data_IF_079950359272
#
_entry.id   IF_079950359272
#
_cell.length_a   1.000
_cell.length_b   1.000
_cell.length_c   1.000
_cell.angle_alpha   90.00
_cell.angle_beta   90.00
_cell.angle_gamma   90.00
#
_symmetry.space_group_name_H-M   'P 1'
#
loop_
_entity.id
_entity.type
_entity.pdbx_description
1 polymer ?
#
# COMPACT_ATOMS: atom_id res chain seq x y z
N UNK A 1 12.71 -25.31 7.26
CA UNK A 1 12.15 -25.65 8.81
C UNK A 1 13.04 -26.68 9.44
N UNK A 2 12.69 -27.79 9.55
CA UNK A 2 12.10 -28.79 9.91
C UNK A 2 13.82 -29.08 9.70
N UNK A 3 15.12 -29.15 9.15
CA UNK A 3 16.17 -29.43 8.67
C UNK A 3 16.72 -28.38 9.72
N UNK A 4 16.97 -26.69 10.05
CA UNK A 4 16.78 -26.22 10.70
C UNK A 4 16.26 -26.13 12.33
N UNK A 5 15.43 -26.75 12.26
CA UNK A 5 15.03 -27.22 13.70
C UNK A 5 15.89 -28.45 14.62
N UNK A 6 15.82 -29.75 13.39
CA UNK A 6 17.17 -30.56 13.64
C UNK A 6 18.24 -30.11 14.29
N UNK A 7 18.86 -29.02 13.41
CA UNK A 7 20.27 -28.89 13.82
C UNK A 7 20.25 -28.38 15.34
N UNK A 8 19.28 -27.12 15.16
CA UNK A 8 19.06 -26.59 17.00
C UNK A 8 18.94 -27.81 17.75
N UNK A 9 17.91 -29.16 17.34
CA UNK A 9 18.23 -29.58 18.67
C UNK A 9 19.01 -30.26 18.85
N UNK A 10 19.86 -31.22 17.87
CA UNK A 10 21.25 -31.98 18.33
C UNK A 10 22.28 -30.93 18.89
N UNK A 11 22.01 -29.51 18.58
CA UNK A 11 23.18 -28.50 19.27
C UNK A 11 22.92 -28.45 20.80
N UNK A 12 21.81 -28.93 21.35
CA UNK A 12 21.01 -28.79 22.38
C UNK A 12 20.44 -26.85 22.40
N UNK A 13 20.60 -25.75 21.40
CA UNK A 13 20.47 -24.25 21.22
C UNK A 13 18.97 -24.12 22.33
N UNK A 14 19.12 -23.24 22.85
CA UNK A 14 17.25 -22.72 23.46
C UNK A 14 17.28 -21.87 21.99
N UNK A 15 17.04 -22.26 20.59
CA UNK A 15 17.01 -21.35 19.87
C UNK A 15 15.80 -21.88 19.10
N UNK A 16 14.67 -20.76 18.73
CA UNK A 16 13.55 -21.21 17.95
C UNK A 16 13.43 -20.59 16.36
N UNK A 17 13.25 -21.67 15.14
CA UNK A 17 12.85 -21.00 13.94
C UNK A 17 11.43 -20.71 13.40
N UNK A 18 11.15 -19.62 13.11
CA UNK A 18 9.98 -18.85 12.55
C UNK A 18 9.44 -19.95 11.23
N UNK A 19 8.29 -21.25 11.75
CA UNK A 19 7.89 -21.14 10.35
C UNK A 19 6.55 -20.04 10.21
N UNK A 20 7.11 -19.11 8.71
CA UNK A 20 6.25 -18.44 8.01
C UNK A 20 5.09 -18.96 7.05
N UNK A 21 4.29 -18.13 7.91
CA UNK A 21 2.56 -17.99 7.04
C UNK A 21 2.94 -16.89 5.93
N UNK A 22 3.14 -16.75 4.74
CA UNK A 22 3.46 -15.77 3.58
C UNK A 22 3.64 -16.03 2.33
N UNK A 23 3.04 -15.38 1.38
CA UNK A 23 2.54 -15.90 -0.02
C UNK A 23 2.12 -16.85 -0.05
N UNK A 24 2.62 -18.12 -0.88
CA UNK A 24 2.15 -19.35 -1.22
C UNK A 24 2.10 -20.16 -0.01
N UNK A 25 2.64 -19.61 1.10
CA UNK A 25 2.43 -20.81 2.28
C UNK A 25 1.80 -19.77 3.74
N UNK A 26 0.72 -19.08 2.70
CA UNK A 26 -0.75 -18.13 3.61
C UNK A 26 -1.62 -19.54 4.44
N UNK A 27 -1.86 -20.74 3.48
CA UNK A 27 -2.51 -22.02 4.52
C UNK A 27 -1.73 -23.26 4.62
N UNK A 28 -1.60 -23.75 5.97
CA UNK A 28 -0.27 -24.88 6.29
C UNK A 28 -0.72 -26.22 5.70
N UNK A 29 0.37 -26.47 4.25
CA UNK A 29 0.01 -27.39 3.43
C UNK A 29 0.11 -28.64 4.31
N UNK A 30 -0.53 -29.81 3.67
CA UNK A 30 -0.92 -31.00 4.47
C UNK A 30 -0.06 -31.53 5.35
N UNK A 31 1.19 -31.74 4.40
CA UNK A 31 2.58 -32.56 4.71
C UNK A 31 3.25 -31.47 5.89
N UNK A 32 3.28 -30.60 5.97
CA UNK A 32 4.00 -29.53 6.92
C UNK A 32 3.60 -30.12 8.69
N UNK A 33 4.64 -30.76 9.23
CA UNK A 33 4.68 -30.89 10.58
C UNK A 33 5.55 -30.28 11.20
N UNK A 34 5.25 -28.93 12.11
CA UNK A 34 5.96 -28.43 12.66
C UNK A 34 6.77 -29.26 13.67
N UNK A 35 8.10 -28.36 13.74
CA UNK A 35 8.88 -28.97 15.11
C UNK A 35 8.68 -28.56 16.07
N UNK A 36 9.27 -28.79 17.47
CA UNK A 36 8.68 -27.95 18.95
C UNK A 36 9.87 -26.77 18.77
N UNK A 37 10.73 -27.29 17.87
CA UNK A 37 11.91 -25.97 18.04
C UNK A 37 11.08 -25.04 16.86
N UNK A 38 9.94 -24.77 16.11
CA UNK A 38 9.78 -24.43 15.74
C UNK A 38 8.31 -23.20 16.44
N UNK A 39 8.48 -21.91 16.08
CA UNK A 39 7.33 -21.07 16.45
C UNK A 39 6.91 -20.52 14.80
N UNK A 40 5.02 -20.11 15.28
CA UNK A 40 4.22 -19.66 13.76
C UNK A 40 4.82 -18.22 13.93
N UNK A 41 4.80 -17.68 12.63
CA UNK A 41 5.05 -16.40 12.60
C UNK A 41 4.11 -15.98 11.23
N UNK A 42 2.76 -15.56 11.56
CA UNK A 42 1.74 -15.32 11.30
C UNK A 42 1.96 -14.10 9.93
N UNK A 43 2.26 -13.45 8.64
CA UNK A 43 2.63 -12.40 7.72
C UNK A 43 1.62 -12.46 6.40
N UNK A 44 0.38 -12.03 6.96
CA UNK A 44 -0.61 -11.65 5.75
C UNK A 44 -0.59 -10.43 5.07
N UNK A 45 0.33 -10.50 4.02
CA UNK A 45 0.79 -8.90 3.20
C UNK A 45 -0.54 -9.07 2.59
N UNK A 46 -0.98 -10.03 2.16
CA UNK A 46 -1.59 -9.53 0.79
C UNK A 46 -3.08 -9.36 1.15
N UNK A 47 -3.71 -8.98 2.21
CA UNK A 47 -4.77 -8.94 2.87
C UNK A 47 -5.47 -7.29 2.55
N UNK A 48 -6.36 -7.28 2.70
CA UNK A 48 -7.10 -5.82 2.96
C UNK A 48 -6.96 -5.14 3.97
N UNK A 49 -6.24 -4.21 3.88
CA UNK A 49 -5.44 -2.82 5.19
C UNK A 49 -6.51 -2.27 5.58
N UNK A 50 -7.71 -1.41 4.75
CA UNK A 50 -9.00 -0.99 4.75
C UNK A 50 -9.62 -1.44 6.08
N UNK A 51 -9.80 -2.95 6.47
CA UNK A 51 -10.52 -3.51 7.07
C UNK A 51 -9.73 -4.58 8.26
N UNK A 52 -10.41 -4.21 9.35
CA UNK A 52 -9.82 -5.15 10.43
C UNK A 52 -9.59 -6.82 9.50
N UNK A 53 -8.86 -7.90 10.50
CA UNK A 53 -9.03 -8.78 9.90
C UNK A 53 -10.66 -9.79 9.87
N UNK A 54 -10.86 -9.50 11.03
CA UNK A 54 -12.41 -10.13 11.38
C UNK A 54 -13.56 -9.56 11.01
N UNK A 55 -13.26 -8.13 10.23
CA UNK A 55 -14.81 -7.65 9.60
C UNK A 55 -15.45 -8.30 8.38
N UNK A 56 -16.60 -8.57 8.86
CA UNK A 56 -17.77 -9.48 8.49
C UNK A 56 -17.83 -9.44 7.01
N UNK A 57 -17.88 -7.81 6.40
CA UNK A 57 -17.86 -7.27 5.49
C UNK A 57 -16.78 -7.67 4.09
N UNK A 58 -15.76 -7.97 4.77
CA UNK A 58 -14.13 -7.94 4.23
C UNK A 58 -14.10 -9.09 3.82
N UNK A 59 -14.83 -9.59 2.40
CA UNK A 59 -14.74 -10.86 2.09
C UNK A 59 -13.37 -11.34 2.01
N UNK A 60 -12.16 -10.95 1.26
CA UNK A 60 -10.79 -10.74 1.39
C UNK A 60 -10.40 -11.37 2.32
N UNK A 61 -10.79 -10.62 3.55
CA UNK A 61 -9.92 -10.49 4.87
C UNK A 61 -10.34 -12.02 5.59
N UNK A 62 -11.53 -12.23 5.18
CA UNK A 62 -12.18 -13.67 5.53
C UNK A 62 -11.15 -15.00 5.54
N UNK A 63 -10.75 -14.78 4.39
CA UNK A 63 -9.76 -15.41 3.68
C UNK A 63 -7.93 -15.88 4.81
N UNK A 64 -8.19 -15.07 5.13
CA UNK A 64 -6.62 -14.46 5.89
C UNK A 64 -6.53 -14.37 7.27
N UNK A 65 -8.36 -14.44 7.76
CA UNK A 65 -8.05 -15.09 8.88
C UNK A 65 -8.76 -16.89 9.15
N UNK A 66 -9.43 -17.38 8.29
CA UNK A 66 -9.70 -18.83 8.08
C UNK A 66 -8.27 -19.39 7.75
N UNK A 67 -7.07 -18.52 7.36
CA UNK A 67 -5.42 -19.01 7.47
C UNK A 67 -4.70 -19.01 9.11
N UNK A 68 -5.00 -18.33 9.01
CA UNK A 68 -4.63 -17.71 10.38
C UNK A 68 -5.31 -18.77 11.59
N UNK A 69 -6.46 -19.37 11.42
CA UNK A 69 -7.06 -20.68 12.29
C UNK A 69 -6.70 -21.78 12.18
N UNK A 70 -6.56 -22.18 10.75
CA UNK A 70 -5.32 -22.91 10.19
C UNK A 70 -4.06 -23.71 10.68
N UNK A 71 -3.60 -22.36 10.76
CA UNK A 71 -2.27 -22.48 11.19
C UNK A 71 -2.26 -22.81 12.98
N UNK A 72 -2.92 -21.67 13.24
CA UNK A 72 -3.31 -21.95 14.98
C UNK A 72 -3.45 -23.38 15.47
N UNK A 73 -4.36 -23.85 14.73
CA UNK A 73 -4.78 -25.10 14.34
C UNK A 73 -3.45 -26.30 14.64
N UNK A 74 -2.54 -26.25 13.82
CA UNK A 74 -1.40 -26.42 12.87
C UNK A 74 -0.05 -26.99 13.86
N UNK A 75 -0.60 -25.80 15.03
CA UNK A 75 0.43 -25.27 16.36
C UNK A 75 -0.03 -25.41 17.31
N UNK A 76 -1.18 -25.94 17.63
CA UNK A 76 -1.78 -26.61 19.08
C UNK A 76 -0.52 -27.31 19.45
N UNK A 77 -0.66 -27.33 20.54
CA UNK A 77 0.51 -27.78 21.83
C UNK A 77 1.83 -27.19 21.82
N UNK A 78 2.29 -26.46 20.48
CA UNK A 78 4.24 -25.98 20.36
C UNK A 78 4.19 -24.56 21.20
N UNK A 79 3.19 -23.74 21.42
CA UNK A 79 3.63 -22.75 22.20
C UNK A 79 4.02 -21.72 21.63
N UNK A 80 3.42 -20.50 21.91
CA UNK A 80 4.29 -19.49 21.14
C UNK A 80 3.65 -19.30 19.57
N UNK A 81 3.16 -18.24 19.24
CA UNK A 81 2.87 -17.54 17.77
C UNK A 81 2.55 -16.27 17.75
N UNK A 82 3.46 -15.90 16.66
CA UNK A 82 3.92 -14.52 16.24
C UNK A 82 2.96 -14.09 15.12
N UNK A 83 2.73 -12.59 15.37
CA UNK A 83 2.41 -11.82 13.78
C UNK A 83 3.81 -10.55 13.08
N UNK A 84 3.51 -10.68 12.23
CA UNK A 84 4.43 -9.89 11.44
C UNK A 84 3.76 -9.14 10.55
N UNK A 85 3.33 -7.94 10.61
CA UNK A 85 2.39 -6.85 9.70
C UNK A 85 3.42 -6.38 9.02
N UNK A 86 2.58 -5.24 8.12
CA UNK A 86 2.90 -4.34 7.18
C UNK A 86 2.04 -3.05 7.42
N UNK A 87 1.74 -2.17 8.66
CA UNK A 87 1.03 -1.41 8.69
C UNK A 87 1.76 0.21 8.43
N UNK A 88 3.29 -0.26 8.60
CA UNK A 88 3.97 1.07 8.27
C UNK A 88 5.11 0.41 7.22
N UNK A 89 5.18 -0.05 6.17
CA UNK A 89 5.56 -0.15 5.04
C UNK A 89 5.15 0.77 3.76
N UNK A 90 6.00 1.12 3.57
CA UNK A 90 6.09 2.22 2.86
C UNK A 90 6.64 1.87 1.47
N UNK A 91 7.20 0.52 1.67
CA UNK A 91 7.11 -0.23 0.00
C UNK A 91 5.73 -0.68 -0.65
N UNK A 92 5.07 -1.40 0.44
CA UNK A 92 3.63 -1.98 0.68
C UNK A 92 2.24 -0.76 -0.37
N UNK A 93 2.80 0.80 0.95
CA UNK A 93 2.07 1.41 0.51
C UNK A 93 2.25 2.73 -0.48
N UNK A 94 3.25 2.48 -1.81
CA UNK A 94 2.93 3.48 -2.58
C UNK A 94 4.15 4.45 -1.64
N UNK A 95 4.95 4.82 -1.21
CA UNK A 95 5.73 5.73 -0.34
C UNK A 95 4.74 6.46 0.44
N UNK A 96 3.50 6.08 0.85
CA UNK A 96 2.22 6.69 1.63
C UNK A 96 2.55 5.86 3.04
N UNK A 97 2.06 7.14 3.72
CA UNK A 97 2.21 6.90 5.40
C UNK A 97 0.79 6.78 5.83
N UNK A 98 0.03 5.51 5.56
CA UNK A 98 -1.07 5.20 5.48
C UNK A 98 -1.60 4.85 7.31
N UNK A 99 -2.33 5.75 7.29
CA UNK A 99 -2.64 5.68 8.96
C UNK A 99 -4.50 4.69 9.02
N UNK A 100 -3.90 3.46 9.58
CA UNK A 100 -5.11 2.89 9.52
C UNK A 100 -5.78 2.21 10.33
N UNK A 101 -6.28 3.10 11.97
CA UNK A 101 -6.36 2.97 12.89
C UNK A 101 -7.40 2.04 13.24
N UNK A 102 -8.19 2.10 12.39
CA UNK A 102 -9.51 0.54 12.83
C UNK A 102 -9.14 -0.38 12.53
N UNK A 103 -7.93 -1.08 11.69
CA UNK A 103 -7.57 -1.96 11.40
C UNK A 103 -6.54 -2.67 11.77
N UNK A 104 -5.46 -1.38 12.37
CA UNK A 104 -5.02 -2.18 13.40
C UNK A 104 -4.95 -2.51 15.20
N UNK A 105 -6.08 -1.74 15.31
CA UNK A 105 -7.07 -1.92 16.48
C UNK A 105 -7.64 -3.25 16.49
N UNK A 106 -8.16 -3.27 15.12
CA UNK A 106 -8.90 -5.05 14.69
C UNK A 106 -8.30 -5.86 14.88
N UNK A 107 -6.96 -5.89 14.19
CA UNK A 107 -6.32 -7.01 14.44
C UNK A 107 -5.64 -7.71 15.80
N UNK A 108 -5.21 -6.27 16.44
CA UNK A 108 -4.74 -6.73 17.40
C UNK A 108 -5.53 -7.51 18.40
N UNK A 109 -6.90 -7.23 18.54
CA UNK A 109 -8.19 -8.14 19.05
C UNK A 109 -7.96 -9.53 18.73
N UNK A 110 -7.98 -9.84 17.26
CA UNK A 110 -8.46 -10.75 16.63
C UNK A 110 -6.81 -11.70 16.86
N UNK A 111 -5.60 -11.30 16.89
CA UNK A 111 -4.52 -11.95 17.72
C UNK A 111 -4.32 -12.11 19.12
N UNK A 112 -5.16 -11.29 19.86
CA UNK A 112 -5.23 -11.21 21.53
C UNK A 112 -6.19 -12.55 21.36
N UNK A 113 -7.29 -12.76 20.68
CA UNK A 113 -8.41 -13.61 20.98
C UNK A 113 -7.58 -14.72 20.29
N UNK A 114 -6.94 -14.90 19.30
CA UNK A 114 -6.01 -16.01 18.87
C UNK A 114 -5.64 -16.52 20.36
N UNK A 115 -4.64 -15.85 21.13
CA UNK A 115 -3.59 -16.54 21.96
C UNK A 115 -2.31 -15.94 21.59
N UNK A 116 -2.08 -14.40 20.42
CA UNK A 116 -1.33 -14.63 20.10
C UNK A 116 -0.26 -13.25 21.19
N UNK A 117 0.42 -13.08 21.67
CA UNK A 117 1.09 -12.05 22.43
C UNK A 117 2.40 -11.68 21.57
N UNK A 118 3.02 -12.04 20.84
CA UNK A 118 4.12 -11.45 19.98
C UNK A 118 3.65 -11.04 18.43
N UNK A 119 3.70 -9.55 18.56
CA UNK A 119 3.72 -8.89 17.64
C UNK A 119 4.80 -8.08 16.88
N UNK A 120 4.60 -8.11 15.84
CA UNK A 120 5.66 -7.23 14.75
C UNK A 120 5.43 -6.60 13.31
N UNK A 121 5.78 -5.33 13.62
CA UNK A 121 5.16 -4.72 12.31
C UNK A 121 6.57 -4.78 11.70
N UNK A 122 6.52 -4.70 9.79
CA UNK A 122 7.74 -4.17 8.97
C UNK A 122 8.12 -2.90 9.45
N UNK A 123 8.52 -2.11 9.71
CA UNK A 123 8.72 -0.40 9.00
C UNK A 123 10.11 -0.38 7.96
N UNK A 124 9.30 0.05 6.81
CA UNK A 124 10.45 -0.08 5.59
C UNK A 124 9.86 1.57 5.37
N UNK A 125 10.87 2.68 5.71
CA UNK A 125 10.91 4.44 4.79
C UNK A 125 11.31 4.89 6.52
N UNK A 126 11.67 6.08 6.25
CA UNK A 126 11.89 6.48 8.22
C UNK A 126 11.77 7.81 8.27
N UNK A 127 12.10 7.95 9.40
CA UNK A 127 11.70 9.29 10.22
C UNK A 127 11.77 10.59 9.77
N UNK A 128 11.61 10.80 8.46
CA UNK A 128 11.86 12.56 8.23
C UNK A 128 10.42 13.17 8.67
N UNK A 129 9.64 12.75 8.89
CA UNK A 129 8.69 13.93 9.73
C UNK A 129 8.27 12.63 10.79
N UNK A 130 8.37 12.41 11.71
CA UNK A 130 8.25 11.84 13.02
C UNK A 130 6.89 12.24 13.57
N UNK A 131 6.27 12.19 14.46
CA UNK A 131 5.96 10.76 14.77
C UNK A 131 5.20 9.80 13.80
N UNK A 132 5.62 8.70 14.01
CA UNK A 132 5.03 7.46 13.19
C UNK A 132 3.16 7.28 14.32
N UNK A 133 2.45 7.42 13.50
CA UNK A 133 0.91 7.68 14.19
C UNK A 133 0.66 6.06 13.99
N UNK A 134 1.29 5.53 13.07
CA UNK A 134 0.66 4.18 12.60
C UNK A 134 1.24 2.72 13.85
N UNK A 135 2.91 3.24 14.15
CA UNK A 135 3.62 2.40 14.77
C UNK A 135 3.35 2.88 16.58
N UNK A 136 2.90 4.34 16.60
CA UNK A 136 2.54 4.69 17.73
C UNK A 136 1.06 3.98 18.50
N UNK A 137 0.47 3.75 17.49
CA UNK A 137 -0.81 3.17 17.25
C UNK A 137 -0.95 1.59 17.91
N UNK A 138 0.21 1.02 17.06
CA UNK A 138 0.15 -0.33 16.81
C UNK A 138 1.09 -1.13 18.52
N UNK A 139 1.96 -0.49 18.95
CA UNK A 139 2.10 -0.12 20.17
C UNK A 139 1.50 0.23 21.53
N UNK A 140 0.79 1.20 21.24
CA UNK A 140 -0.05 1.06 22.15
C UNK A 140 -1.33 0.13 22.50
N UNK A 141 -1.81 -0.20 20.97
CA UNK A 141 -3.11 -1.62 20.99
C UNK A 141 -2.76 -2.54 21.46
N UNK A 142 -0.97 -2.74 22.11
CA UNK A 142 -0.63 -4.32 22.42
C UNK A 142 -1.39 -3.84 24.40
N UNK A 143 -1.21 -3.00 24.76
CA UNK A 143 -1.80 -2.81 26.11
C UNK A 143 -2.91 -2.38 26.53
N UNK A 144 -3.30 -1.70 25.36
CA UNK A 144 -4.70 -0.85 25.68
C UNK A 144 -5.43 -1.39 24.67
N UNK A 145 -6.28 -2.05 25.06
CA UNK A 145 -7.32 -3.05 24.75
C UNK A 145 -8.73 -2.03 24.17
N UNK A 146 -9.01 -1.57 25.24
CA UNK A 146 -10.18 0.05 25.18
C UNK A 146 -10.27 0.53 24.21
N UNK A 147 -9.19 0.63 23.35
CA UNK A 147 -8.86 1.75 22.25
C UNK A 147 -9.87 1.43 21.18
N UNK A 148 -10.48 2.80 20.49
CA UNK A 148 -11.20 2.99 19.48
C UNK A 148 -10.11 3.62 18.40
N UNK A 149 -10.62 3.57 17.34
CA UNK A 149 -10.24 4.47 16.33
C UNK A 149 -10.37 5.97 16.84
N UNK A 150 -11.53 6.17 17.41
CA UNK A 150 -11.51 8.14 17.78
C UNK A 150 -11.16 8.21 19.35
N UNK A 151 -11.00 7.42 20.15
CA UNK A 151 -10.44 7.42 21.25
C UNK A 151 -8.06 7.95 21.63
N UNK A 152 -8.34 7.04 19.81
CA UNK A 152 -7.05 6.98 19.64
C UNK A 152 -6.25 8.15 19.08
N UNK A 153 -7.09 8.45 17.91
CA UNK A 153 -7.05 9.53 17.07
C UNK A 153 -7.08 11.04 18.26
N UNK A 154 -8.01 10.87 19.15
CA UNK A 154 -7.84 12.19 20.18
C UNK A 154 -6.85 12.00 20.74
N UNK A 155 -6.21 11.35 21.56
CA UNK A 155 -5.42 11.29 22.66
C UNK A 155 -3.88 11.54 21.31
N UNK A 156 -3.70 11.18 20.08
CA UNK A 156 -2.60 11.60 19.63
C UNK A 156 -2.54 13.31 18.95
N UNK A 157 -3.69 13.56 18.88
CA UNK A 157 -4.24 15.10 18.68
C UNK A 157 -4.07 16.06 19.68
N UNK A 158 -3.96 15.47 20.83
CA UNK A 158 -4.03 15.79 21.99
C UNK A 158 -2.57 15.86 22.66
N UNK A 159 -1.43 15.18 22.24
CA UNK A 159 -0.40 14.80 22.38
C UNK A 159 0.70 15.41 21.34
N UNK A 160 0.28 15.66 20.29
CA UNK A 160 0.61 16.45 19.32
C UNK A 160 0.46 18.01 19.91
N UNK A 161 -0.66 18.60 19.63
CA UNK A 161 -1.10 20.14 20.67
C UNK A 161 -2.37 19.75 21.40
N UNK A 162 -1.29 20.01 22.57
CA UNK A 162 -2.48 20.05 23.91
C UNK A 162 -2.86 21.73 24.20
N UNK A 163 -2.89 22.78 23.46
CA UNK A 163 -3.56 24.22 23.33
C UNK A 163 -4.67 24.21 22.53
N UNK A 164 -4.63 23.47 21.38
CA UNK A 164 -5.50 23.31 20.16
C UNK A 164 -5.61 21.93 19.63
N UNK A 165 -5.99 20.54 19.71
CA UNK A 165 -5.82 19.75 19.27
C UNK A 165 -7.00 19.50 18.00
N UNK A 166 -7.99 20.59 18.05
CA UNK A 166 -9.01 19.77 17.05
C UNK A 166 -8.46 20.39 15.42
N UNK A 167 -7.52 20.55 15.21
CA UNK A 167 -7.23 20.87 13.90
C UNK A 167 -6.68 19.44 13.30
N UNK A 168 -5.64 19.02 14.29
CA UNK A 168 -4.85 17.81 14.14
C UNK A 168 -6.12 16.48 14.55
N UNK A 169 -6.80 16.23 14.92
CA UNK A 169 -7.82 15.71 15.41
C UNK A 169 -8.90 15.70 13.88
N UNK A 170 -9.03 16.50 13.41
CA UNK A 170 -9.77 16.35 12.07
C UNK A 170 -9.16 15.50 11.04
N UNK A 171 -7.76 16.63 10.83
CA UNK A 171 -6.86 15.90 10.02
C UNK A 171 -6.64 13.97 10.28
N UNK A 172 -6.12 14.09 11.17
CA UNK A 172 -5.76 12.72 11.37
C UNK A 172 -7.26 11.46 11.20
N UNK A 173 -8.25 12.21 11.48
CA UNK A 173 -9.58 11.23 10.79
C UNK A 173 -10.28 11.58 9.34
N UNK A 174 -9.61 12.46 8.74
CA UNK A 174 -9.47 12.58 7.40
C UNK A 174 -8.76 11.70 6.75
N UNK A 175 -7.39 11.89 7.28
CA UNK A 175 -6.33 10.77 6.68
C UNK A 175 -6.85 9.16 6.79
N UNK A 176 -7.25 9.29 8.31
CA UNK A 176 -7.78 7.75 8.25
C UNK A 176 -9.10 6.93 7.03
N UNK A 177 -9.90 8.64 7.24
CA UNK A 177 -11.16 7.85 6.45
C UNK A 177 -10.52 8.03 5.24
N UNK A 178 -9.69 8.36 4.30
CA UNK A 178 -8.82 8.58 2.79
C UNK A 178 -8.34 7.59 2.48
N UNK A 179 -7.64 6.61 3.47
CA UNK A 179 -6.49 5.67 3.43
C UNK A 179 -8.02 4.45 3.26
N UNK A 180 -8.98 4.29 4.64
CA UNK A 180 -9.81 3.30 4.32
C UNK A 180 -10.64 3.05 3.04
N UNK A 181 -10.81 4.58 2.76
CA UNK A 181 -11.46 4.38 1.10
C UNK A 181 -10.89 4.10 0.14
N UNK A 182 -9.49 4.66 -0.15
CA UNK A 182 -9.09 4.35 -1.79
C UNK A 182 -7.75 2.98 -1.37
N UNK A 183 -8.22 2.34 -0.36
CA UNK A 183 -7.05 0.99 -0.09
C UNK A 183 -7.66 -0.32 0.11
N UNK A 184 -9.56 0.19 0.28
CA UNK A 184 -10.53 -1.21 0.28
C UNK A 184 -10.37 -1.77 -0.99
N UNK A 185 -9.91 -2.95 -0.74
CA UNK A 185 -9.96 -4.12 -1.63
C UNK A 185 -10.89 -5.37 -1.26
N UNK A 186 -11.50 -5.07 0.04
CA UNK A 186 -12.68 -5.87 0.35
C UNK A 186 -13.45 -7.18 -0.61
N UNK A 187 -13.26 -7.30 -1.69
CA UNK A 187 -14.26 -7.62 -3.08
C UNK A 187 -13.39 -8.21 -4.13
N UNK A 188 -12.00 -8.17 -3.57
CA UNK A 188 -11.01 -8.96 -4.51
C UNK A 188 -10.74 -10.47 -3.57
N UNK A 189 -11.07 -11.19 -4.79
CA UNK A 189 -10.90 -12.54 -4.42
C UNK A 189 -9.26 -13.14 -4.57
N UNK A 190 -9.18 -14.29 -3.69
CA UNK A 190 -7.68 -14.51 -3.32
C UNK A 190 -6.77 -14.88 -4.75
N UNK A 191 -7.54 -15.62 -6.01
CA UNK A 191 -7.09 -15.52 -7.31
C UNK A 191 -6.23 -14.42 -7.94
N UNK A 192 -6.54 -13.26 -7.36
CA UNK A 192 -6.11 -11.89 -7.49
C UNK A 192 -4.81 -11.64 -6.80
N UNK A 193 -3.99 -11.69 -7.20
CA UNK A 193 -2.59 -11.53 -6.78
C UNK A 193 -2.20 -9.66 -6.75
N UNK A 194 -2.33 -9.49 -5.82
CA UNK A 194 -2.52 -8.40 -4.87
C UNK A 194 -1.17 -7.95 -4.04
N UNK A 195 -0.81 -6.57 -4.58
CA UNK A 195 0.29 -5.50 -3.69
C UNK A 195 -0.36 -4.32 -4.15
N UNK A 196 -0.29 -3.51 -2.73
CA UNK A 196 -0.71 -2.26 -3.03
C UNK A 196 0.74 -1.12 -3.38
N UNK A 197 1.90 -1.75 -4.04
CA UNK A 197 2.07 -1.57 -5.16
C UNK A 197 1.99 -1.30 -6.51
N UNK A 198 1.33 -2.31 -6.81
CA UNK A 198 1.34 -3.05 -8.17
C UNK A 198 -0.75 -3.27 -7.92
N UNK A 199 -0.98 -2.14 -8.14
CA UNK A 199 -2.57 -1.89 -8.46
C UNK A 199 -3.23 -3.20 -9.46
N UNK A 200 -4.13 -3.72 -8.50
CA UNK A 200 -4.78 -5.05 -9.84
C UNK A 200 -5.24 -4.25 -11.07
N UNK A 201 -5.12 -4.28 -11.92
CA UNK A 201 -5.69 -4.30 -13.50
C UNK A 201 -7.24 -4.91 -13.31
N UNK A 202 -8.10 -4.09 -12.57
CA UNK A 202 -9.48 -4.37 -12.92
C UNK A 202 -10.31 -3.21 -13.40
N UNK A 203 -11.58 -4.93 -13.99
CA UNK A 203 -11.95 -4.59 -15.47
C UNK A 203 -13.80 -4.42 -14.45
N UNK A 204 -14.45 -3.67 -15.78
CA UNK A 204 -15.80 -3.38 -15.60
C UNK A 204 -16.10 -2.70 -13.98
N UNK A 205 -17.26 -2.70 -13.10
CA UNK A 205 -17.93 -2.06 -12.34
C UNK A 205 -16.85 -1.97 -11.01
N UNK A 206 -16.02 -3.09 -11.28
CA UNK A 206 -15.24 -3.04 -9.73
C UNK A 206 -14.07 -1.82 -10.10
N UNK A 207 -13.41 -2.22 -11.30
CA UNK A 207 -12.63 -1.02 -11.77
C UNK A 207 -12.90 0.57 -11.83
N UNK A 208 -14.03 0.44 -12.53
CA UNK A 208 -14.53 2.05 -11.84
C UNK A 208 -14.62 2.45 -10.40
N UNK A 209 -15.25 1.42 -9.11
CA UNK A 209 -15.53 1.47 -8.07
C UNK A 209 -14.25 1.44 -7.46
N UNK A 210 -13.35 0.84 -7.87
CA UNK A 210 -11.79 1.07 -7.35
C UNK A 210 -11.17 2.91 -7.63
N UNK A 211 -11.57 3.51 -8.74
CA UNK A 211 -11.07 4.09 -9.52
C UNK A 211 -12.07 5.34 -8.76
N UNK A 212 -13.13 5.18 -7.97
CA UNK A 212 -14.11 5.95 -8.02
C UNK A 212 -13.27 6.80 -6.34
N UNK A 213 -13.33 5.14 -5.64
CA UNK A 213 -12.72 4.86 -4.33
C UNK A 213 -11.64 5.87 -4.22
N UNK A 214 -10.38 5.86 -4.83
CA UNK A 214 -8.92 6.64 -4.85
C UNK A 214 -9.41 8.16 -4.90
N UNK A 215 -10.29 8.40 -6.26
CA UNK A 215 -10.14 9.68 -6.45
C UNK A 215 -11.13 10.17 -5.40
N UNK A 216 -12.10 9.78 -4.02
CA UNK A 216 -12.48 10.28 -3.01
C UNK A 216 -11.50 10.52 -1.69
N UNK A 217 -10.58 9.35 -1.76
CA UNK A 217 -9.40 9.22 -0.86
C UNK A 217 -8.45 10.17 -1.12
N UNK A 218 -8.57 10.49 -2.24
CA UNK A 218 -7.40 11.69 -2.74
C UNK A 218 -8.07 12.86 -2.66
N UNK A 219 -8.95 13.30 -2.61
CA UNK A 219 -9.99 14.84 -2.68
C UNK A 219 -9.86 14.99 -0.97
N UNK A 220 -10.32 13.85 -0.51
CA UNK A 220 -10.56 13.43 1.35
C UNK A 220 -8.71 13.96 1.59
N UNK A 221 -7.95 13.83 0.85
CA UNK A 221 -6.48 13.73 1.97
C UNK A 221 -5.81 15.50 1.48
N UNK A 222 -6.29 15.47 0.31
CA UNK A 222 -5.73 16.93 -0.25
C UNK A 222 -6.97 17.83 0.43
N UNK A 223 -8.23 18.10 0.84
CA UNK A 223 -8.84 18.71 1.43
C UNK A 223 -8.04 18.95 3.35
N UNK A 224 -8.03 17.74 3.74
CA UNK A 224 -7.67 18.03 4.97
C UNK A 224 -6.06 18.53 4.77
N UNK A 225 -4.94 18.44 4.01
CA UNK A 225 -3.36 18.72 3.69
C UNK A 225 -3.91 20.25 4.01
N UNK A 226 -4.72 20.84 2.95
CA UNK A 226 -4.88 22.68 2.87
C UNK A 226 -5.43 22.76 4.00
N UNK A 227 -6.48 21.90 5.04
CA UNK A 227 -7.07 22.47 6.04
C UNK A 227 -5.53 23.15 7.15
N UNK A 228 -5.25 21.95 7.37
CA UNK A 228 -4.13 21.64 8.12
C UNK A 228 -2.82 22.75 8.11
N UNK A 229 -2.59 22.95 6.74
CA UNK A 229 -1.79 24.02 6.39
C UNK A 229 -1.88 25.45 6.49
N UNK A 230 -3.47 25.42 6.81
CA UNK A 230 -4.33 27.31 6.96
C UNK A 230 -3.82 27.34 8.51
N UNK A 231 -4.29 26.17 9.53
CA UNK A 231 -4.83 26.34 10.66
C UNK A 231 -3.01 25.81 11.11
N UNK A 232 -2.09 25.93 10.92
CA UNK A 232 -0.24 25.68 11.08
C UNK A 232 -0.14 27.08 11.43
N UNK A 233 -0.76 28.16 10.76
CA UNK A 233 -0.34 29.85 10.62
C UNK A 233 -0.48 30.25 12.38
N UNK A 234 -1.60 29.30 13.16
CA UNK A 234 -2.06 30.03 14.38
C UNK A 234 -1.68 28.81 15.26
N UNK A 235 -0.88 28.28 14.98
CA UNK A 235 -0.20 27.09 16.24
C UNK A 235 1.16 27.58 16.37
N UNK A 236 1.60 27.01 17.53
CA UNK A 236 2.95 27.25 17.84
C UNK A 236 4.25 27.19 17.02
N UNK A 237 5.26 27.68 17.62
CA UNK A 237 6.31 27.31 16.36
C UNK A 237 6.54 25.56 15.84
N UNK A 238 6.86 24.75 16.96
CA UNK A 238 7.02 23.31 16.26
C UNK A 238 6.06 22.65 16.60
N UNK A 239 4.37 23.09 16.94
CA UNK A 239 3.78 22.31 16.04
C UNK A 239 2.76 23.01 14.61
N UNK A 240 3.23 24.17 14.23
CA UNK A 240 3.25 24.71 13.33
C UNK A 240 4.07 24.35 12.09
N UNK A 241 5.63 24.10 12.38
CA UNK A 241 6.07 23.34 11.47
C UNK A 241 5.90 21.92 11.22
N UNK A 242 5.79 20.67 12.10
CA UNK A 242 5.07 19.66 12.18
C UNK A 242 3.44 19.52 11.08
N UNK A 243 2.86 20.57 11.35
CA UNK A 243 1.39 20.67 10.91
C UNK A 243 1.86 20.80 9.05
N UNK A 244 2.91 21.68 8.96
CA UNK A 244 3.62 21.95 7.60
C UNK A 244 4.23 20.90 7.04
N UNK A 245 4.64 20.11 7.61
CA UNK A 245 5.45 18.67 7.29
C UNK A 245 4.46 17.70 6.45
N UNK A 246 3.34 17.39 7.96
CA UNK A 246 2.36 16.74 7.49
C UNK A 246 1.32 16.87 6.76
N UNK A 247 1.25 18.39 6.21
CA UNK A 247 0.55 18.92 5.05
C UNK A 247 1.21 18.79 3.85
N UNK A 248 2.53 19.15 3.78
CA UNK A 248 3.42 19.19 2.50
C UNK A 248 3.08 16.85 2.24
N UNK A 249 3.66 16.63 3.21
CA UNK A 249 3.13 15.08 2.99
C UNK A 249 2.07 14.53 2.51
N UNK A 250 0.94 15.19 3.01
CA UNK A 250 -0.74 14.70 2.66
C UNK A 250 -0.95 14.99 1.07
N UNK A 251 -0.32 16.50 0.68
CA UNK A 251 -0.35 16.60 -0.86
C UNK A 251 0.34 15.48 -1.83
N UNK A 252 1.12 15.45 -1.41
CA UNK A 252 2.20 14.17 -2.22
C UNK A 252 0.75 12.71 -2.37
N UNK A 253 0.71 12.66 -1.33
CA UNK A 253 -0.13 11.17 -0.62
C UNK A 253 -1.51 11.38 -2.16
N UNK A 254 -2.00 12.42 -1.95
CA UNK A 254 -3.01 13.07 -2.44
C UNK A 254 -2.88 12.89 -4.05
N UNK A 255 -1.60 13.56 -3.84
CA UNK A 255 -1.54 13.37 -5.94
C UNK A 255 -1.07 12.26 -6.51
N UNK A 256 -0.80 11.57 -5.87
CA UNK A 256 -0.36 9.43 -5.78
C UNK A 256 -2.05 9.14 -5.94
N UNK A 257 -2.66 9.47 -5.33
CA UNK A 257 -3.75 8.70 -5.38
C UNK A 257 -4.62 8.93 -6.27
N UNK A 258 -4.44 10.37 -6.72
CA UNK A 258 -5.22 10.75 -8.15
C UNK A 258 -4.31 10.73 -9.12
N UNK A 259 -3.55 9.79 -9.45
CA UNK A 259 -2.73 8.95 -10.18
C UNK A 259 -2.80 7.70 -10.47
N UNK A 260 -3.19 6.88 -9.46
CA UNK A 260 -3.57 5.37 -9.14
C UNK A 260 -5.11 5.54 -10.17
N UNK A 261 -6.09 6.68 -9.42
CA UNK A 261 -7.50 6.88 -10.11
C UNK A 261 -7.10 7.23 -11.30
N UNK A 262 -6.13 8.19 -12.20
CA UNK A 262 -6.15 8.17 -13.41
C UNK A 262 -5.92 6.86 -13.99
N UNK A 263 -4.68 6.19 -13.28
CA UNK A 263 -4.60 4.94 -14.22
C UNK A 263 -5.58 3.70 -14.42
N UNK A 264 -6.18 3.47 -13.34
CA UNK A 264 -7.54 3.08 -13.39
C UNK A 264 -8.67 3.42 -14.11
N UNK A 265 -8.77 4.77 -14.42
CA UNK A 265 -9.83 4.96 -15.16
C UNK A 265 -9.28 4.36 -16.77
N UNK A 266 -7.94 4.97 -17.09
CA UNK A 266 -7.13 4.45 -18.37
C UNK A 266 -7.91 2.84 -18.90
N UNK A 267 -7.48 2.09 -17.39
CA UNK A 267 -7.50 0.54 -17.92
C UNK A 267 -9.10 0.66 -17.92
N UNK A 268 -10.12 0.92 -17.08
CA UNK A 268 -11.38 0.57 -17.71
C UNK A 268 -12.05 1.50 -18.87
N UNK A 269 -11.40 1.96 -19.61
CA UNK A 269 -11.43 2.83 -20.92
C UNK A 269 -10.85 1.77 -21.71
N UNK A 270 -9.80 0.87 -21.46
CA UNK A 270 -9.21 0.05 -22.51
C UNK A 270 -9.95 -0.82 -22.55
N UNK A 271 -10.52 -1.37 -21.49
CA UNK A 271 -10.93 -2.71 -21.50
C UNK A 271 -12.47 -2.44 -22.35
N UNK A 272 -13.04 -1.40 -22.20
CA UNK A 272 -14.26 -0.67 -23.01
C UNK A 272 -13.65 -0.98 -24.70
N UNK A 273 -12.85 -0.55 -24.94
CA UNK A 273 -12.12 -0.55 -25.92
C UNK A 273 -11.73 -2.30 -26.79
N UNK A 274 -11.29 -2.72 -26.08
CA UNK A 274 -11.01 -4.43 -26.17
C UNK A 274 -12.19 -5.15 -26.42
N UNK A 275 -13.28 -4.64 -25.84
CA UNK A 275 -14.65 -5.34 -26.31
C UNK A 275 -15.40 -4.54 -27.33
N UNK A 276 -15.44 -3.13 -27.05
CA UNK A 276 -16.22 -2.72 -28.42
C UNK A 276 -15.31 -2.30 -29.68
N UNK A 277 -13.99 -2.62 -29.85
CA UNK A 277 -13.49 -1.44 -30.23
C UNK A 277 -13.75 0.03 -31.31
N UNK A 278 -14.48 0.37 -30.17
CA UNK A 278 -14.74 2.06 -30.36
C UNK A 278 -13.20 2.87 -30.14
N UNK A 279 -13.23 3.34 -31.02
CA UNK A 279 -11.78 4.58 -30.93
C UNK A 279 -11.72 5.63 -30.08
N UNK A 280 -13.03 6.09 -29.82
CA UNK A 280 -13.48 6.55 -28.93
C UNK A 280 -12.91 6.45 -27.57
N UNK A 281 -13.07 5.33 -27.30
CA UNK A 281 -12.83 4.42 -26.07
C UNK A 281 -11.42 4.29 -25.98
N UNK A 282 -10.49 3.96 -26.83
CA UNK A 282 -9.03 4.38 -26.96
C UNK A 282 -8.24 5.42 -26.54
N UNK A 283 -8.81 6.36 -27.25
CA UNK A 283 -8.75 7.86 -26.97
C UNK A 283 -8.89 8.34 -25.87
N UNK A 284 -9.64 7.90 -25.31
CA UNK A 284 -10.12 8.17 -23.86
C UNK A 284 -9.56 7.47 -22.95
N UNK A 285 -8.80 6.30 -23.00
CA UNK A 285 -7.97 4.93 -22.60
C UNK A 285 -6.46 5.95 -22.64
N UNK A 286 -5.86 6.05 -23.80
CA UNK A 286 -4.77 7.11 -23.67
C UNK A 286 -4.59 8.42 -23.07
N UNK A 287 -5.65 9.21 -22.99
CA UNK A 287 -5.77 10.44 -22.62
C UNK A 287 -5.43 10.39 -21.08
N UNK A 288 -5.99 9.22 -20.40
CA UNK A 288 -6.15 8.86 -18.89
C UNK A 288 -4.77 8.78 -18.63
N UNK A 289 -3.86 8.00 -19.68
CA UNK A 289 -2.65 7.10 -19.17
C UNK A 289 -2.00 8.58 -19.12
N UNK A 290 -2.00 9.27 -20.46
CA UNK A 290 -0.69 10.16 -20.30
C UNK A 290 -1.11 11.63 -18.95
N UNK A 291 -2.27 11.44 -18.48
CA UNK A 291 -2.67 12.60 -17.34
C UNK A 291 -1.84 11.75 -16.13
N UNK A 292 -2.29 10.03 -16.22
CA UNK A 292 -1.65 9.68 -15.40
C UNK A 292 -0.02 9.80 -14.87
N UNK A 293 0.80 9.52 -16.15
CA UNK A 293 1.89 10.18 -16.05
C UNK A 293 2.47 11.32 -15.58
N UNK A 294 1.73 13.04 -16.06
CA UNK A 294 1.90 13.88 -15.62
C UNK A 294 1.45 14.58 -14.00
N UNK A 295 0.37 13.59 -13.83
CA UNK A 295 -0.26 13.23 -12.51
C UNK A 295 0.59 12.79 -11.67
N UNK A 296 1.85 11.64 -11.97
CA UNK A 296 3.19 11.24 -11.25
C UNK A 296 4.48 11.78 -11.47
N UNK A 297 4.40 12.95 -11.65
CA UNK A 297 5.44 13.82 -12.11
C UNK A 297 4.95 15.11 -10.84
N UNK A 298 4.23 15.25 -10.91
CA UNK A 298 3.66 16.10 -9.85
C UNK A 298 3.55 15.63 -8.97
N UNK A 299 3.02 14.14 -8.26
CA UNK A 299 3.30 13.80 -7.32
C UNK A 299 4.84 13.73 -6.76
N UNK A 300 5.97 12.91 -7.75
CA UNK A 300 7.34 13.47 -7.43
C UNK A 300 8.02 14.65 -6.93
N UNK A 301 7.56 15.69 -7.59
CA UNK A 301 7.47 17.08 -7.65
C UNK A 301 6.89 17.43 -6.24
N UNK A 302 6.23 17.70 -5.79
CA UNK A 302 5.45 17.46 -4.07
C UNK A 302 6.23 16.24 -3.30
N UNK A 303 7.00 15.87 -3.65
CA UNK A 303 7.08 14.33 -2.67
C UNK A 303 9.12 15.37 -2.42
N UNK A 304 9.79 15.93 -3.44
CA UNK A 304 10.69 16.63 -3.19
C UNK A 304 10.75 17.63 -2.30
N UNK A 305 9.64 18.39 -2.82
CA UNK A 305 9.05 19.69 -1.62
C UNK A 305 9.16 19.19 -0.27
N UNK A 306 8.17 17.99 -0.41
CA UNK A 306 7.97 17.74 1.53
C UNK A 306 9.55 17.55 2.07
N UNK A 307 10.23 16.80 1.16
CA UNK A 307 11.50 16.27 2.21
C UNK A 307 12.54 17.11 2.90
N UNK A 308 12.19 18.57 2.03
CA UNK A 308 13.41 19.35 2.01
C UNK A 308 14.70 19.09 1.87
N UNK A 309 15.95 19.87 1.85
CA UNK A 309 17.53 20.11 1.47
C UNK A 309 17.80 18.53 2.33
N UNK A 310 17.83 17.98 3.71
CA UNK A 310 18.13 17.02 4.61
C UNK A 310 17.66 15.95 3.73
N UNK A 311 16.41 15.22 3.20
CA UNK A 311 15.96 14.21 2.62
C UNK A 311 16.51 14.24 1.15
N UNK A 312 17.28 14.84 0.66
CA UNK A 312 17.65 15.25 -0.44
C UNK A 312 19.02 14.33 -0.90
N UNK A 313 19.95 13.86 0.54
CA UNK A 313 20.79 13.17 0.63
C UNK A 313 20.68 11.78 1.10
N UNK A 314 19.89 12.11 1.88
CA UNK A 314 18.87 10.12 3.05
C UNK A 314 18.24 9.45 1.81
N UNK A 315 18.96 8.48 1.45
CA UNK A 315 17.68 7.42 0.34
C UNK A 315 16.52 7.29 1.09
N UNK A 316 15.86 7.53 2.91
CA UNK A 316 15.09 8.07 4.03
C UNK A 316 13.70 7.94 2.77
N UNK A 317 12.89 9.09 1.92
CA UNK A 317 12.58 9.25 1.04
C UNK A 317 12.46 8.25 -0.53
N UNK A 318 13.60 8.09 -0.83
CA UNK A 318 14.31 7.80 -1.79
C UNK A 318 14.25 6.45 -2.43
N UNK A 319 13.72 5.45 -1.61
CA UNK A 319 13.17 4.03 -2.25
C UNK A 319 12.17 3.89 -3.09
N UNK A 320 11.00 4.83 -2.92
CA UNK A 320 9.73 4.61 -3.38
C UNK A 320 10.02 5.42 -4.75
N UNK A 321 10.47 6.50 -4.80
CA UNK A 321 10.73 7.08 -6.51
C UNK A 321 11.48 6.44 -7.79
N UNK A 322 12.48 6.06 -6.63
CA UNK A 322 13.75 5.20 -7.82
C UNK A 322 13.20 3.93 -8.26
N UNK A 323 11.97 3.11 -7.50
CA UNK A 323 11.70 1.60 -8.22
C UNK A 323 10.35 1.77 -8.64
N UNK A 324 8.98 2.27 -7.54
CA UNK A 324 8.02 1.60 -7.96
C UNK A 324 7.16 3.12 -9.06
N UNK A 325 7.70 4.40 -8.81
CA UNK A 325 7.27 5.33 -9.73
C UNK A 325 7.88 4.33 -11.35
N UNK A 326 9.72 4.62 -11.16
CA UNK A 326 10.21 4.37 -12.63
C UNK A 326 9.25 3.23 -13.25
N UNK A 327 9.26 1.81 -12.40
CA UNK A 327 8.70 0.98 -12.83
C UNK A 327 6.83 1.46 -13.93
N UNK A 328 6.06 1.78 -12.74
CA UNK A 328 4.38 2.36 -13.44
C UNK A 328 5.04 3.44 -14.22
N UNK A 329 5.83 4.10 -14.78
CA UNK A 329 6.03 5.15 -15.35
C UNK A 329 6.26 4.26 -16.60
N UNK A 330 7.28 2.96 -16.70
CA UNK A 330 7.69 2.19 -18.03
C UNK A 330 6.60 1.73 -18.47
N UNK A 331 5.87 0.95 -17.40
CA UNK A 331 4.24 0.27 -17.63
C UNK A 331 3.43 0.77 -18.59
N UNK A 332 3.24 2.44 -18.16
CA UNK A 332 2.01 3.14 -18.73
C UNK A 332 2.76 3.62 -19.83
N UNK A 333 3.68 4.34 -20.02
CA UNK A 333 4.50 4.26 -21.55
C UNK A 333 4.67 3.17 -22.72
N UNK A 334 4.73 2.16 -22.38
CA UNK A 334 4.31 0.61 -22.49
C UNK A 334 3.48 0.63 -23.31
N UNK A 335 2.08 0.67 -22.39
CA UNK A 335 0.60 0.47 -22.67
C UNK A 335 0.40 1.52 -23.85
N UNK A 336 0.47 3.26 -23.57
CA UNK A 336 0.68 4.06 -24.54
C UNK A 336 1.42 3.54 -26.01
N UNK A 337 2.42 3.63 -25.89
CA UNK A 337 3.21 3.31 -27.02
C UNK A 337 2.43 2.00 -27.95
N UNK A 338 1.56 1.10 -27.06
CA UNK A 338 1.60 0.05 -27.89
C UNK A 338 -0.29 -0.28 -28.52
N UNK A 339 -0.78 1.24 -27.89
CA UNK A 339 -2.04 1.09 -27.90
C UNK A 339 -2.20 2.64 -29.10
N UNK A 340 -1.34 3.52 -29.01
CA UNK A 340 -0.88 4.60 -29.88
C UNK A 340 -1.31 4.16 -31.40
N UNK A 341 -0.54 2.70 -31.73
CA UNK A 341 -0.55 2.25 -33.29
C UNK A 341 -1.81 1.83 -33.50
N UNK A 342 -2.74 1.26 -32.61
CA UNK A 342 -3.71 0.92 -32.46
C UNK A 342 -5.12 2.03 -33.14
N UNK A 343 -4.46 3.39 -33.17
CA UNK A 343 -5.18 4.88 -33.11
C UNK A 343 -5.26 4.63 -34.80
N UNK A 344 -3.89 4.92 -35.21
CA UNK A 344 -3.22 5.25 -36.47
C UNK A 344 -2.32 4.28 -37.37
N UNK A 345 -3.37 3.11 -37.70
CA UNK A 345 -3.07 1.75 -38.31
C UNK A 345 -2.08 2.07 -39.99
N UNK A 346 -2.13 3.48 -40.57
CA UNK A 346 -1.45 3.29 -41.65
C UNK A 346 -0.22 3.93 -40.82
N UNK A 347 0.30 4.81 -40.00
CA UNK A 347 1.98 4.88 -39.52
C UNK A 347 2.48 3.45 -39.12
N UNK A 348 1.74 2.36 -38.93
CA UNK A 348 2.44 1.43 -38.27
C UNK A 348 3.08 0.51 -39.36
N UNK A 349 2.38 0.55 -40.41
CA UNK A 349 3.03 -0.37 -41.99
C UNK A 349 4.42 0.58 -42.83
N UNK A 350 4.55 1.79 -42.10
CA UNK A 350 5.69 2.51 -42.39
C UNK A 350 6.98 1.93 -41.61
N UNK A 351 6.69 1.69 -40.41
CA UNK A 351 7.79 0.89 -39.43
C UNK A 351 8.47 -0.23 -39.95
N UNK A 352 7.41 -1.06 -40.55
CA UNK A 352 7.63 -2.73 -40.79
C UNK A 352 8.28 -2.91 -42.30
N UNK A 353 8.74 -1.71 -43.34
CA UNK A 353 9.13 -1.54 -44.39
C UNK A 353 10.84 -1.95 -44.32
N UNK A 354 11.44 -3.15 -44.18
CA UNK A 354 13.25 -3.58 -44.29
C UNK A 354 13.39 -2.81 -45.41
N UNK A 355 14.40 -1.33 -44.96
CA UNK A 355 14.86 -0.61 -45.89
C UNK A 355 15.68 -1.39 -46.58
N UNK A 356 15.92 -0.77 -47.85
CA UNK A 356 16.20 -1.53 -49.23
C UNK A 356 17.79 -2.23 -48.72
N UNK A 357 18.32 -3.73 -48.91
CA UNK A 357 19.22 -3.99 -49.01
C UNK A 357 20.01 -3.57 -49.79
N UNK A 358 21.74 -2.83 -49.02
CA UNK A 358 22.17 -2.40 -50.08
C UNK A 358 22.97 -3.13 -50.63
N UNK A 359 22.85 -3.09 -51.68
CA UNK A 359 23.86 -4.05 -52.61
C UNK A 359 25.10 -3.66 -52.71
N UNK A 360 25.72 -4.61 -51.88
CA UNK A 360 27.38 -5.22 -51.67
C UNK A 360 28.04 -4.89 -53.60
N UNK A 361 28.78 -3.86 -53.54
CA UNK A 361 29.61 -4.24 -54.97
C UNK A 361 30.48 -5.37 -54.28
N UNK A 362 30.38 -6.25 -55.50
CA UNK A 362 31.77 -7.14 -55.90
C UNK A 362 32.79 -6.48 -56.53
N UNK A 363 33.98 -6.66 -55.81
CA UNK A 363 35.41 -6.15 -56.28
C UNK A 363 36.25 -7.34 -56.77
N UNK A 364 36.28 -7.91 -58.15
CA UNK A 364 37.13 -8.76 -58.44
C UNK A 364 38.72 -8.33 -57.94
#
# INVERSE_FOLDING_TARGET
MNMQAEAIRLERKPMRVPTIAYHDTLFPGRLIRPARECFLLYAPRERCYAHALDDPKCARNRVFLEALHAWMKRFAGHGDAHTFEYYCDQILYRGHYAFLPAAILGDMRVYEKAGIESHMTLQVGGALAAPDYSLLLFARAHWDGSLTAGTAIAALAERIDRRNPAPWKRYLAARAAAYAEAFAICDLTQDVYFDYRFMPELEGERGKALAAAQRTGARTLAAAAAALAREARRMQPRTAALAQQEAARARFEAADLLAMHLHQTGLNHLAAYLDTRKPAALKRALDAFKRTLAQLDRARALQRSAGGEAAQGTKAWGYYPAFVESWSKKEIEAKIATFSQALNPAAATQKARPGPAGAKATVR
#
